data_IF_411224918670
#
_entry.id   IF_411224918670
#
_cell.length_a   1.000
_cell.length_b   1.000
_cell.length_c   1.000
_cell.angle_alpha   90.00
_cell.angle_beta   90.00
_cell.angle_gamma   90.00
#
_symmetry.space_group_name_H-M   'P 1'
#
loop_
_entity.id
_entity.type
_entity.pdbx_description
1 polymer ?
#
# COMPACT_ATOMS: atom_id res chain seq x y z
N UNK A 1 5.45 5.35 -33.78
CA UNK A 1 4.51 6.26 -33.46
C UNK A 1 4.28 6.74 -32.57
N UNK A 2 5.00 7.93 -32.43
CA UNK A 2 4.93 8.78 -31.12
C UNK A 2 3.54 9.70 -30.89
N UNK A 3 2.75 9.23 -29.78
CA UNK A 3 1.98 9.85 -28.88
C UNK A 3 3.05 10.28 -28.28
N UNK A 4 3.47 11.93 -28.42
CA UNK A 4 4.01 11.86 -27.09
C UNK A 4 2.79 12.60 -25.82
N UNK A 5 2.74 12.02 -24.92
CA UNK A 5 1.12 11.67 -23.79
C UNK A 5 1.67 13.73 -23.35
N UNK A 6 0.89 14.12 -23.76
CA UNK A 6 1.23 15.17 -23.36
C UNK A 6 0.09 15.43 -21.97
N UNK A 7 0.63 15.22 -21.29
CA UNK A 7 0.27 15.52 -19.46
C UNK A 7 0.61 17.51 -19.55
N UNK A 8 -0.27 18.21 -18.92
CA UNK A 8 -0.01 19.56 -18.65
C UNK A 8 0.35 19.47 -17.25
N UNK A 9 1.34 19.73 -17.22
CA UNK A 9 1.69 19.83 -15.43
C UNK A 9 1.18 21.30 -15.34
N UNK A 10 0.30 21.85 -14.72
CA UNK A 10 0.10 23.67 -14.89
C UNK A 10 0.87 23.62 -13.65
N UNK A 11 1.89 24.87 -14.26
CA UNK A 11 2.94 25.19 -13.67
C UNK A 11 1.78 27.24 -13.96
N UNK A 12 1.99 27.45 -13.44
CA UNK A 12 1.42 29.10 -13.22
C UNK A 12 2.71 29.66 -12.56
N UNK A 13 3.92 30.21 -13.30
CA UNK A 13 4.94 29.80 -12.85
C UNK A 13 4.93 31.87 -12.46
N UNK A 14 4.10 32.79 -13.22
CA UNK A 14 3.21 33.83 -12.86
C UNK A 14 2.78 34.07 -11.19
N UNK A 15 2.33 33.01 -10.93
CA UNK A 15 1.39 33.36 -9.53
C UNK A 15 2.34 32.46 -8.40
N UNK A 16 3.47 31.52 -8.47
CA UNK A 16 4.07 30.89 -7.75
C UNK A 16 4.83 31.53 -7.04
N UNK A 17 4.71 31.64 -5.34
CA UNK A 17 5.28 32.71 -4.39
C UNK A 17 6.04 31.83 -3.61
N UNK A 18 7.64 31.76 -3.46
CA UNK A 18 8.69 31.36 -3.03
C UNK A 18 8.40 31.51 -1.24
N UNK A 19 7.86 30.32 -0.50
CA UNK A 19 8.03 30.56 0.46
C UNK A 19 8.46 29.71 1.45
N UNK A 20 8.93 29.74 2.31
CA UNK A 20 10.04 28.99 3.10
C UNK A 20 8.93 27.95 4.27
N UNK A 21 7.90 28.14 4.25
CA UNK A 21 7.23 27.24 4.82
C UNK A 21 6.50 26.21 3.67
N UNK A 22 6.64 24.93 4.01
CA UNK A 22 5.87 23.53 3.41
C UNK A 22 3.88 23.98 3.35
N UNK A 23 3.72 24.48 4.18
CA UNK A 23 2.28 24.17 4.33
C UNK A 23 1.81 25.34 3.22
N UNK A 24 2.34 26.67 2.81
CA UNK A 24 2.12 27.33 2.65
C UNK A 24 1.89 27.14 0.87
N UNK A 25 3.21 26.42 0.84
CA UNK A 25 3.88 25.79 -0.68
C UNK A 25 2.31 24.94 -1.17
N UNK A 26 2.61 23.98 0.10
CA UNK A 26 1.40 23.18 -0.55
C UNK A 26 -0.08 23.55 -0.70
N UNK A 27 -0.45 24.15 0.40
CA UNK A 27 -1.92 25.23 0.31
C UNK A 27 -1.79 25.99 -1.23
N UNK A 28 -0.91 27.22 -1.72
CA UNK A 28 -0.31 27.75 -3.14
C UNK A 28 -0.72 26.76 -3.79
N UNK A 29 -0.59 25.56 -4.28
CA UNK A 29 -0.82 24.35 -5.19
C UNK A 29 -1.88 23.93 -5.38
N UNK A 30 -2.57 23.99 -4.12
CA UNK A 30 -3.83 23.30 -4.16
C UNK A 30 -4.98 24.31 -4.82
N UNK A 31 -4.57 25.73 -4.76
CA UNK A 31 -5.44 26.78 -4.83
C UNK A 31 -5.31 26.70 -6.14
N UNK A 32 -4.05 26.48 -6.98
CA UNK A 32 -3.51 26.80 -8.43
C UNK A 32 -4.49 25.66 -9.45
N UNK A 33 -4.21 24.17 -8.67
CA UNK A 33 -5.29 22.65 -9.15
C UNK A 33 -6.51 23.15 -9.10
N UNK A 34 -7.12 23.50 -7.98
CA UNK A 34 -8.66 23.92 -8.19
C UNK A 34 -9.10 24.97 -8.68
N UNK A 35 -8.44 25.70 -8.87
CA UNK A 35 -8.63 27.17 -10.13
C UNK A 35 -8.13 26.75 -11.65
N UNK A 36 -7.41 26.07 -11.78
CA UNK A 36 -7.31 25.51 -13.46
C UNK A 36 -8.40 24.45 -13.68
N UNK A 37 -9.15 23.46 -12.72
CA UNK A 37 -10.19 22.20 -12.64
C UNK A 37 -11.04 23.23 -13.00
N UNK A 38 -11.54 24.36 -11.99
CA UNK A 38 -12.91 25.05 -12.16
C UNK A 38 -13.00 26.33 -13.41
N UNK A 39 -11.55 26.44 -13.70
CA UNK A 39 -11.73 27.40 -14.80
C UNK A 39 -12.48 27.36 -16.01
N UNK A 40 -13.06 28.36 -16.86
CA UNK A 40 -13.72 28.15 -17.97
C UNK A 40 -12.44 27.74 -18.92
N UNK A 41 -13.32 26.59 -19.86
CA UNK A 41 -12.55 26.70 -21.56
C UNK A 41 -11.74 27.48 -22.33
N UNK A 42 -12.06 28.72 -22.02
CA UNK A 42 -12.10 30.16 -22.52
C UNK A 42 -10.49 31.02 -21.74
N UNK A 43 -10.87 30.66 -20.67
CA UNK A 43 -9.81 31.04 -19.77
C UNK A 43 -8.38 30.01 -20.11
N UNK A 44 -8.44 28.38 -19.85
CA UNK A 44 -7.52 27.47 -20.35
C UNK A 44 -6.87 27.94 -21.98
N UNK A 45 -7.73 28.03 -22.78
CA UNK A 45 -7.23 27.97 -23.98
C UNK A 45 -5.87 29.35 -24.20
N UNK A 46 -7.11 30.60 -23.33
CA UNK A 46 -5.92 31.91 -23.42
C UNK A 46 -4.87 32.06 -22.99
N UNK A 47 -4.79 30.79 -21.89
CA UNK A 47 -3.32 30.72 -20.96
C UNK A 47 -2.18 29.65 -22.30
N UNK A 48 -2.93 28.98 -22.50
CA UNK A 48 -1.91 28.05 -23.28
C UNK A 48 -1.22 28.60 -24.66
N UNK A 49 -2.43 29.81 -25.38
CA UNK A 49 -1.87 30.36 -26.61
C UNK A 49 -0.48 31.08 -25.81
N UNK A 50 -0.32 31.48 -24.92
CA UNK A 50 0.47 32.29 -24.33
C UNK A 50 1.57 31.89 -23.44
N UNK A 51 1.46 30.79 -22.80
CA UNK A 51 2.50 29.79 -22.56
C UNK A 51 3.16 28.96 -23.54
N UNK A 52 4.37 29.37 -23.40
CA UNK A 52 5.60 28.32 -24.20
C UNK A 52 5.19 26.30 -23.70
N UNK A 53 5.57 25.66 -24.13
CA UNK A 53 5.73 24.54 -23.40
C UNK A 53 6.83 23.91 -23.39
N UNK A 54 7.12 23.33 -21.95
CA UNK A 54 8.36 23.44 -21.50
C UNK A 54 9.20 21.77 -22.40
N UNK A 55 9.72 22.11 -22.24
CA UNK A 55 10.96 21.56 -23.11
C UNK A 55 11.00 19.91 -22.71
N UNK A 56 10.57 19.92 -21.29
CA UNK A 56 11.22 18.34 -21.00
C UNK A 56 9.95 18.64 -19.93
N UNK A 57 9.68 17.23 -19.61
CA UNK A 57 9.01 16.65 -18.43
C UNK A 57 9.30 16.77 -17.12
N UNK A 58 10.79 17.53 -16.92
CA UNK A 58 11.57 17.88 -15.76
C UNK A 58 11.63 18.82 -15.29
N UNK A 59 11.19 20.36 -16.18
CA UNK A 59 11.23 21.59 -15.31
C UNK A 59 10.27 22.02 -14.57
N UNK A 60 10.42 21.35 -13.57
CA UNK A 60 9.54 21.32 -12.47
C UNK A 60 10.47 21.87 -11.13
N UNK A 61 9.95 22.33 -10.66
CA UNK A 61 10.62 22.86 -9.01
C UNK A 61 11.58 21.85 -8.34
N UNK A 62 12.64 21.41 -8.26
CA UNK A 62 13.83 20.74 -8.03
C UNK A 62 13.50 20.40 -6.21
N UNK A 63 13.45 22.09 -5.57
CA UNK A 63 13.10 22.14 -3.95
C UNK A 63 11.56 20.89 -3.34
N UNK A 64 11.12 21.09 -4.09
CA UNK A 64 9.57 20.77 -3.79
C UNK A 64 9.33 19.13 -4.25
N UNK A 65 10.37 17.91 -5.12
CA UNK A 65 10.75 17.14 -5.33
C UNK A 65 11.55 15.98 -4.15
N UNK A 66 12.42 16.58 -3.39
CA UNK A 66 13.09 16.90 -1.75
C UNK A 66 12.41 16.69 -1.28
N UNK A 67 11.47 17.58 -0.29
CA UNK A 67 10.63 17.85 0.30
C UNK A 67 9.62 17.07 0.77
N UNK A 68 8.77 16.29 -0.68
CA UNK A 68 8.08 15.17 -0.56
C UNK A 68 8.79 14.26 0.08
N UNK A 69 8.90 13.91 1.48
CA UNK A 69 10.49 13.17 1.64
C UNK A 69 9.59 11.23 1.87
N UNK A 70 8.06 11.30 1.04
CA UNK A 70 8.11 10.05 0.75
C UNK A 70 8.08 9.39 -0.59
N UNK A 71 8.34 8.04 -0.86
CA UNK A 71 8.99 7.30 -1.73
C UNK A 71 6.93 7.39 -2.54
N UNK A 72 6.24 6.82 -3.30
CA UNK A 72 4.95 5.94 -3.90
C UNK A 72 4.97 5.08 -2.93
N UNK A 73 3.96 4.94 -1.67
CA UNK A 73 3.68 3.68 -1.35
C UNK A 73 2.11 3.57 -1.97
N UNK A 74 1.88 2.32 -2.01
CA UNK A 74 0.66 1.70 -2.37
C UNK A 74 0.05 1.11 -1.68
N UNK A 75 1.01 0.85 -0.29
CA UNK A 75 0.41 0.32 0.88
C UNK A 75 -0.21 1.67 2.20
N UNK A 76 -1.28 1.27 2.63
CA UNK A 76 -1.93 2.16 3.54
C UNK A 76 -3.00 2.27 4.64
N UNK A 77 -2.75 2.42 5.92
CA UNK A 77 -3.59 2.41 6.81
C UNK A 77 -4.62 3.68 7.05
N UNK A 78 -5.35 4.04 6.94
CA UNK A 78 -6.66 4.79 6.77
C UNK A 78 -7.10 4.54 8.29
N UNK A 79 -7.37 3.42 9.08
CA UNK A 79 -8.01 3.35 10.30
C UNK A 79 -7.19 4.62 11.11
N UNK A 80 -8.11 4.30 12.26
CA UNK A 80 -7.39 5.56 13.61
C UNK A 80 -6.31 4.21 14.18
N UNK A 81 -5.15 4.38 14.37
CA UNK A 81 -4.29 3.24 14.82
C UNK A 81 -3.26 3.72 15.73
N UNK A 82 -3.09 5.14 16.78
CA UNK A 82 -2.57 5.45 17.73
C UNK A 82 -2.72 4.99 18.60
N UNK A 83 -1.62 4.54 19.40
CA UNK A 83 -1.38 3.85 20.67
C UNK A 83 -2.05 4.45 21.95
N UNK A 84 -2.15 5.76 22.01
CA UNK A 84 -2.79 5.61 23.11
C UNK A 84 -4.27 6.13 22.86
N UNK A 85 -4.89 6.41 21.55
CA UNK A 85 -6.43 6.92 21.71
C UNK A 85 -6.72 5.67 21.13
N UNK A 86 -6.32 4.84 20.34
CA UNK A 86 -6.82 3.90 19.61
C UNK A 86 -5.55 2.56 19.86
N UNK A 87 -5.61 2.38 21.28
CA UNK A 87 -4.28 0.65 21.51
C UNK A 87 -5.01 -0.36 20.29
N UNK A 88 -6.37 -1.00 20.81
CA UNK A 88 -6.82 -1.69 20.52
C UNK A 88 -6.80 -1.98 18.50
N UNK A 89 -7.23 -1.03 18.50
CA UNK A 89 -6.98 -0.86 16.55
C UNK A 89 -5.62 -1.14 16.83
N UNK A 90 -4.33 -0.65 17.00
CA UNK A 90 -3.02 -0.65 16.77
C UNK A 90 -2.66 -2.37 17.24
N UNK A 91 -3.08 -2.56 17.92
CA UNK A 91 -3.09 -4.14 18.34
C UNK A 91 -3.27 -4.88 17.35
N UNK A 92 -5.05 -4.83 16.90
CA UNK A 92 -5.07 -5.31 15.55
C UNK A 92 -4.16 -4.86 14.06
N UNK A 93 -3.66 -4.22 13.71
CA UNK A 93 -3.15 -3.52 12.77
C UNK A 93 -1.47 -4.56 12.99
N UNK A 94 -0.89 -4.52 13.91
CA UNK A 94 0.33 -5.18 14.27
C UNK A 94 -0.36 -6.81 14.00
N UNK A 95 -0.69 -7.58 14.40
CA UNK A 95 -1.38 -8.56 13.94
C UNK A 95 -1.67 -8.59 12.35
N UNK A 96 -2.36 -8.32 11.81
CA UNK A 96 -2.23 -7.91 10.30
C UNK A 96 -1.05 -7.51 9.76
N UNK A 97 -0.52 -6.88 9.94
CA UNK A 97 1.23 -7.00 9.48
C UNK A 97 1.86 -7.65 9.58
N UNK A 98 2.14 -8.44 11.25
CA UNK A 98 2.25 -9.75 11.47
C UNK A 98 2.22 -10.97 10.31
N UNK A 99 0.82 -10.77 9.83
CA UNK A 99 0.12 -11.73 9.08
C UNK A 99 0.62 -12.01 7.47
N UNK A 100 1.13 -10.30 7.38
CA UNK A 100 1.44 -10.50 5.91
C UNK A 100 2.64 -11.47 5.98
N UNK A 101 3.50 -11.45 6.80
CA UNK A 101 4.51 -12.78 6.87
C UNK A 101 4.11 -14.32 6.88
N UNK A 102 2.82 -14.42 6.59
CA UNK A 102 2.26 -15.76 6.31
C UNK A 102 1.61 -16.05 5.13
N UNK A 103 2.72 -17.07 4.59
CA UNK A 103 1.70 -17.10 2.84
C UNK A 103 1.58 -18.73 2.44
N UNK A 104 0.74 -18.86 1.85
CA UNK A 104 0.14 -20.09 1.03
C UNK A 104 1.32 -20.68 0.58
N UNK A 105 1.42 -22.09 0.69
CA UNK A 105 2.67 -23.17 -0.38
C UNK A 105 2.95 -22.32 -1.12
N UNK A 106 1.76 -22.50 -2.31
CA UNK A 106 1.60 -21.99 -3.81
C UNK A 106 1.97 -20.73 -3.93
N UNK A 107 1.84 -19.51 -3.53
CA UNK A 107 2.40 -18.19 -3.39
C UNK A 107 3.77 -17.75 -3.11
N UNK A 108 3.70 -16.81 -4.01
CA UNK A 108 5.12 -16.41 -4.41
C UNK A 108 6.08 -15.91 -3.08
N UNK A 109 7.59 -16.38 -3.03
CA UNK A 109 8.59 -16.57 -2.64
C UNK A 109 9.15 -15.41 -1.62
N UNK A 110 8.35 -14.12 -1.42
CA UNK A 110 8.54 -12.89 -1.04
C UNK A 110 7.36 -12.24 -0.14
N UNK A 111 7.81 -11.82 0.64
CA UNK A 111 6.60 -10.77 1.04
C UNK A 111 5.49 -9.90 0.00
N UNK A 112 4.11 -10.14 0.21
CA UNK A 112 3.48 -9.37 -0.40
C UNK A 112 4.05 -7.85 -0.90
N UNK A 113 4.27 -7.15 0.34
CA UNK A 113 4.97 -5.33 -0.08
C UNK A 113 6.43 -5.90 -0.59
N UNK A 114 7.03 -6.33 -0.92
CA UNK A 114 8.46 -6.76 -1.21
C UNK A 114 9.10 -6.12 -2.54
N UNK A 115 8.19 -5.56 -3.19
CA UNK A 115 7.99 -4.18 -4.70
C UNK A 115 7.60 -2.89 -3.50
N UNK A 116 7.11 -2.46 -2.73
CA UNK A 116 6.77 -1.18 -2.23
C UNK A 116 8.07 -0.59 -1.99
N UNK A 117 8.29 1.20 -2.02
CA UNK A 117 9.70 1.76 -2.08
C UNK A 117 10.29 1.31 0.11
N UNK A 118 11.59 1.68 -0.27
CA UNK A 118 12.46 1.11 0.57
C UNK A 118 12.04 2.86 1.48
N UNK A 119 12.39 2.86 3.31
CA UNK A 119 13.10 1.88 3.54
C UNK A 119 12.07 0.37 4.22
N UNK A 120 10.88 0.49 4.45
CA UNK A 120 9.69 0.38 5.37
C UNK A 120 8.73 0.11 4.40
N UNK A 121 8.96 -1.05 3.37
CA UNK A 121 7.81 -1.61 2.62
C UNK A 121 7.03 -2.01 3.34
N UNK A 122 6.95 -2.95 4.54
CA UNK A 122 5.83 -3.76 5.23
C UNK A 122 5.18 -2.64 6.17
N UNK A 123 5.42 -1.40 6.42
CA UNK A 123 5.04 -1.05 7.15
C UNK A 123 3.98 0.59 6.03
N UNK A 124 2.87 0.55 6.61
CA UNK A 124 1.31 0.79 5.56
C UNK A 124 2.15 2.64 5.93
N UNK A 125 1.30 3.59 4.72
CA UNK A 125 1.32 4.60 5.28
C UNK A 125 0.34 5.25 5.94
N UNK A 126 0.51 5.68 7.13
CA UNK A 126 -0.76 5.85 8.28
C UNK A 126 -1.04 7.23 8.16
N UNK A 127 -2.53 7.79 7.56
CA UNK A 127 -3.25 8.70 7.65
C UNK A 127 -3.03 9.36 9.15
N UNK A 128 -2.68 10.45 9.79
CA UNK A 128 -3.12 10.79 10.94
C UNK A 128 -5.08 11.08 11.10
N UNK A 129 -5.11 11.10 12.65
CA UNK A 129 -7.09 10.97 12.86
C UNK A 129 -7.41 12.30 12.83
N UNK A 130 -7.05 13.27 11.93
CA UNK A 130 -7.20 14.49 11.67
C UNK A 130 -7.59 14.69 9.99
N UNK A 131 -8.73 13.36 9.44
CA UNK A 131 -8.78 13.59 8.34
C UNK A 131 -10.32 14.05 8.47
N UNK A 132 -10.55 15.31 7.10
CA UNK A 132 -11.55 15.78 6.88
C UNK A 132 -12.70 14.56 6.46
N UNK A 133 -12.14 13.71 6.30
CA UNK A 133 -13.40 12.57 5.32
C UNK A 133 -13.00 11.34 6.17
N UNK A 134 -14.38 10.62 5.79
CA UNK A 134 -14.22 9.17 6.27
C UNK A 134 -13.34 8.28 5.80
N UNK A 135 -12.74 7.68 6.74
CA UNK A 135 -11.51 6.63 6.55
C UNK A 135 -12.71 5.32 6.00
N UNK A 136 -12.82 5.64 4.38
CA UNK A 136 -13.15 4.99 3.18
C UNK A 136 -11.89 5.12 2.20
N UNK A 137 -12.04 3.23 1.40
CA UNK A 137 -11.07 3.20 0.31
C UNK A 137 -11.27 4.73 -0.83
N UNK A 138 -12.15 5.13 -0.59
CA UNK A 138 -12.83 6.28 -1.84
C UNK A 138 -12.13 8.02 -1.38
N UNK A 139 -11.59 7.94 -0.37
CA UNK A 139 -10.92 8.78 0.44
C UNK A 139 -9.50 8.60 0.36
N UNK A 140 -9.26 7.72 -0.16
CA UNK A 140 -7.25 7.28 -0.41
C UNK A 140 -7.30 8.86 -1.21
N UNK A 141 -7.97 8.84 -2.60
CA UNK A 141 -7.28 9.64 -3.99
C UNK A 141 -6.82 11.20 -2.98
N UNK A 142 -8.45 11.73 -2.57
CA UNK A 142 -8.39 12.89 -2.05
C UNK A 142 -7.32 13.04 -0.87
N UNK A 143 -7.06 12.12 0.10
CA UNK A 143 -6.12 12.74 1.43
C UNK A 143 -4.49 12.57 0.43
N UNK A 144 -4.33 11.61 -0.35
CA UNK A 144 -2.83 11.15 -0.62
C UNK A 144 -2.47 11.72 -1.65
N UNK A 145 -3.14 12.36 -2.47
CA UNK A 145 -2.44 13.36 -3.86
C UNK A 145 -3.29 14.51 -4.01
N UNK A 146 -4.55 14.77 -3.57
CA UNK A 146 -5.29 16.16 -4.14
C UNK A 146 -5.08 17.00 -2.73
N UNK A 147 -4.95 16.79 -1.59
CA UNK A 147 -4.66 17.59 -0.19
C UNK A 147 -3.50 18.08 -0.59
N UNK A 148 -2.62 17.68 -0.81
CA UNK A 148 -1.29 17.95 -1.21
C UNK A 148 -0.80 18.31 -2.60
N UNK A 149 -2.11 18.63 -3.58
CA UNK A 149 -1.51 18.82 -4.91
C UNK A 149 -0.32 18.04 -5.12
N UNK A 150 -0.21 16.80 -5.01
CA UNK A 150 0.94 15.97 -5.39
C UNK A 150 1.24 15.52 -7.48
N UNK A 151 1.57 16.34 -7.61
CA UNK A 151 1.85 16.73 -9.38
C UNK A 151 3.01 15.48 -9.72
N UNK A 152 3.21 14.78 -8.80
CA UNK A 152 3.96 13.20 -9.28
C UNK A 152 2.85 12.36 -9.46
N UNK A 153 1.78 12.24 -9.23
CA UNK A 153 0.77 11.20 -9.65
C UNK A 153 -0.66 12.21 -10.49
N UNK A 154 -0.32 13.55 -10.05
CA UNK A 154 -1.62 14.42 -10.57
C UNK A 154 -1.46 15.04 -11.78
N UNK A 155 -1.72 14.30 -12.92
CA UNK A 155 -1.71 15.26 -14.61
C UNK A 155 -2.66 15.75 -14.58
N UNK A 156 -3.29 16.93 -15.42
CA UNK A 156 -4.55 17.91 -16.09
C UNK A 156 -4.68 17.76 -17.42
N UNK A 157 -5.32 17.72 -18.29
CA UNK A 157 -5.60 17.59 -19.78
C UNK A 157 -5.75 19.20 -19.73
N UNK A 158 -6.01 19.67 -20.90
CA UNK A 158 -6.25 21.01 -21.66
C UNK A 158 -7.89 21.64 -21.22
N UNK A 159 -8.43 20.47 -20.84
CA UNK A 159 -10.12 20.60 -20.70
C UNK A 159 -10.25 20.77 -19.16
N UNK A 160 -9.15 20.75 -18.23
CA UNK A 160 -9.06 20.57 -16.90
C UNK A 160 -9.84 19.54 -16.01
N UNK A 161 -9.34 18.31 -16.64
CA UNK A 161 -9.73 17.06 -16.30
C UNK A 161 -8.69 16.60 -15.28
N UNK A 162 -8.99 16.29 -14.18
CA UNK A 162 -7.62 15.76 -13.39
C UNK A 162 -7.73 14.04 -13.65
N UNK A 163 -6.10 13.88 -14.06
CA UNK A 163 -5.93 12.29 -14.20
C UNK A 163 -4.81 12.06 -13.18
N UNK A 164 -4.87 10.58 -13.17
CA UNK A 164 -3.57 9.94 -12.67
C UNK A 164 -2.99 9.29 -12.94
N UNK A 165 -1.84 9.37 -14.24
CA UNK A 165 -1.41 8.13 -14.79
C UNK A 165 -0.92 7.30 -14.16
N UNK A 166 -0.02 7.62 -12.97
CA UNK A 166 0.80 6.73 -12.58
C UNK A 166 -0.18 5.53 -10.99
N UNK A 167 -1.20 5.07 -11.15
CA UNK A 167 -2.60 4.29 -10.59
C UNK A 167 -2.68 3.55 -11.84
N UNK A 168 -2.28 3.66 -13.10
CA UNK A 168 -2.66 2.73 -13.95
C UNK A 168 -1.81 1.15 -13.58
N UNK A 169 -2.44 -0.03 -13.79
CA UNK A 169 -2.23 -1.17 -13.39
C UNK A 169 -1.39 -1.27 -12.07
N UNK A 170 -1.98 -0.56 -11.11
CA UNK A 170 -0.96 -0.43 -9.49
C UNK A 170 -2.27 -0.86 -8.62
N UNK A 171 -1.89 -2.26 -7.69
CA UNK A 171 -2.72 -2.23 -6.76
C UNK A 171 -2.59 -1.75 -5.56
N UNK A 172 -3.78 -1.17 -4.84
CA UNK A 172 -3.53 -0.31 -3.86
C UNK A 172 -3.95 -1.43 -2.66
N UNK A 173 -2.73 -1.21 -1.62
CA UNK A 173 -3.23 -2.11 -0.19
C UNK A 173 -3.90 -1.57 0.50
N UNK A 174 -5.01 -1.59 1.18
CA UNK A 174 -5.54 -0.35 2.81
C UNK A 174 -6.09 -1.43 3.61
N UNK A 175 -5.93 -0.79 4.53
CA UNK A 175 -6.20 -1.04 5.74
C UNK A 175 -7.54 -0.33 6.36
N UNK A 176 -8.50 -0.45 6.40
CA UNK A 176 -9.18 0.81 7.04
C UNK A 176 -10.53 0.04 8.62
N UNK A 177 -11.29 0.38 8.89
CA UNK A 177 -11.87 0.13 10.56
C UNK A 177 -12.38 -1.57 10.20
N UNK A 178 -13.28 -1.48 8.97
CA UNK A 178 -13.36 -2.88 8.35
C UNK A 178 -12.63 -4.13 8.73
N UNK A 179 -11.09 -3.69 7.86
CA UNK A 179 -10.18 -4.35 8.15
C UNK A 179 -9.67 -5.14 9.71
N UNK A 180 -9.68 -3.92 10.66
CA UNK A 180 -9.28 -3.71 11.99
C UNK A 180 -10.38 -5.00 12.24
N UNK A 181 -11.61 -5.14 11.92
CA UNK A 181 -12.70 -5.93 12.74
C UNK A 181 -12.30 -7.26 12.34
N UNK A 182 -12.60 -7.36 10.57
CA UNK A 182 -12.31 -9.10 10.05
C UNK A 182 -11.41 -9.30 9.85
N UNK A 183 -10.29 -8.98 9.94
CA UNK A 183 -8.87 -9.06 9.34
C UNK A 183 -8.67 -9.59 7.94
N UNK A 184 -9.46 -9.40 7.12
CA UNK A 184 -9.17 -8.92 5.99
C UNK A 184 -9.07 -7.32 4.83
N UNK A 185 -7.80 -7.38 4.75
CA UNK A 185 -7.26 -6.25 4.06
C UNK A 185 -8.21 -6.04 2.87
N UNK A 186 -8.15 -4.58 2.21
CA UNK A 186 -8.74 -4.35 1.16
C UNK A 186 -7.08 -4.31 -0.04
N UNK A 187 -8.03 -5.00 -1.26
CA UNK A 187 -6.92 -4.73 -2.43
C UNK A 187 -7.60 -4.29 -3.82
N UNK A 188 -7.25 -2.82 -4.25
CA UNK A 188 -8.16 -2.69 -5.10
C UNK A 188 -6.91 -2.03 -6.57
N UNK A 189 -7.77 -1.43 -7.58
CA UNK A 189 -7.58 -0.91 -8.59
C UNK A 189 -8.09 0.50 -8.81
N UNK A 190 -7.76 1.44 -9.56
CA UNK A 190 -8.24 2.47 -9.59
C UNK A 190 -7.94 3.01 -11.45
N UNK A 191 -8.97 3.78 -11.65
CA UNK A 191 -9.04 3.93 -13.02
C UNK A 191 -8.53 5.47 -12.96
N UNK A 192 -7.69 5.60 -14.32
CA UNK A 192 -7.09 6.75 -14.37
C UNK A 192 -7.57 8.46 -14.04
N UNK A 193 -9.07 8.63 -13.70
CA UNK A 193 -9.58 9.33 -13.13
C UNK A 193 -9.66 9.26 -11.61
N UNK A 194 -9.06 8.51 -11.28
CA UNK A 194 -8.98 8.23 -9.28
C UNK A 194 -10.51 7.19 -9.15
N UNK A 195 -10.96 6.96 -9.57
CA UNK A 195 -12.56 5.80 -9.45
C UNK A 195 -11.87 4.58 -9.03
N UNK A 196 -12.14 3.86 -8.27
CA UNK A 196 -12.53 2.33 -7.95
C UNK A 196 -12.62 1.73 -9.01
N UNK A 197 -12.15 0.91 -9.93
CA UNK A 197 -12.37 0.10 -11.16
C UNK A 197 -12.36 -1.49 -10.31
N UNK A 198 -11.56 -2.10 -10.04
CA UNK A 198 -11.93 -3.20 -9.42
C UNK A 198 -11.66 -3.50 -8.08
N UNK A 199 -12.01 -4.01 -6.84
CA UNK A 199 -12.22 -4.39 -5.70
C UNK A 199 -12.10 -5.84 -4.88
N UNK A 200 -11.56 -5.97 -3.76
CA UNK A 200 -11.42 -7.31 -2.78
C UNK A 200 -11.13 -6.70 -1.57
N UNK A 201 -11.74 -8.05 -0.49
CA UNK A 201 -11.09 -7.93 0.72
C UNK A 201 -10.63 -9.31 0.64
N UNK A 202 -9.60 -9.75 1.84
CA UNK A 202 -9.11 -10.39 1.61
C UNK A 202 -8.13 -10.83 2.90
N UNK A 203 -7.53 -11.98 3.59
CA UNK A 203 -7.03 -11.92 4.32
C UNK A 203 -5.68 -11.77 4.07
N UNK A 204 -4.79 -12.01 5.23
CA UNK A 204 -3.21 -11.09 4.64
C UNK A 204 -2.45 -12.42 4.13
N UNK A 205 -3.07 -13.37 4.27
CA UNK A 205 -1.94 -14.41 3.71
C UNK A 205 -1.84 -14.98 2.29
N UNK A 206 -3.16 -14.51 1.40
CA UNK A 206 -3.39 -14.70 0.18
C UNK A 206 -3.07 -13.29 -0.47
N UNK A 207 -2.54 -12.25 -0.14
CA UNK A 207 -1.80 -10.75 -0.57
C UNK A 207 -0.73 -11.30 -1.52
N UNK A 208 0.17 -12.45 -0.70
CA UNK A 208 1.35 -12.73 -1.34
C UNK A 208 1.13 -13.53 -2.91
N UNK A 209 -0.02 -14.06 -3.01
CA UNK A 209 0.55 -14.77 -4.43
C UNK A 209 -0.56 -13.61 -5.14
N UNK A 210 -1.28 -12.84 -5.15
CA UNK A 210 -1.54 -12.05 -5.90
C UNK A 210 -0.67 -11.19 -6.29
N UNK A 211 0.40 -10.39 -5.19
CA UNK A 211 1.36 -9.07 -5.46
C UNK A 211 2.59 -10.13 -6.62
N UNK A 212 2.46 -11.48 -5.91
CA UNK A 212 3.49 -12.10 -6.97
C UNK A 212 2.89 -11.78 -8.16
N UNK A 213 1.49 -12.41 -8.68
CA UNK A 213 0.90 -12.54 -10.15
C UNK A 213 1.20 -11.20 -10.61
N UNK A 214 0.94 -9.91 -10.10
CA UNK A 214 0.78 -9.06 -10.20
C UNK A 214 2.04 -8.25 -10.45
N UNK A 215 3.07 -8.21 -9.73
CA UNK A 215 4.80 -7.91 -9.80
C UNK A 215 5.00 -8.70 -10.81
N UNK A 216 5.73 -9.61 -11.22
CA UNK A 216 6.47 -10.50 -11.81
C UNK A 216 5.55 -10.75 -13.25
N UNK A 217 4.29 -11.11 -13.37
CA UNK A 217 3.36 -10.74 -14.56
C UNK A 217 2.67 -10.14 -15.05
N UNK A 218 2.36 -9.11 -14.30
CA UNK A 218 1.57 -7.78 -15.01
C UNK A 218 0.11 -8.04 -14.96
N UNK A 219 -0.30 -9.00 -13.77
CA UNK A 219 -1.61 -9.19 -14.35
C UNK A 219 -2.47 -8.13 -13.25
N UNK A 220 -3.73 -7.75 -14.05
CA UNK A 220 -5.01 -6.91 -13.05
C UNK A 220 -5.20 -7.64 -12.30
N UNK A 221 -5.25 -6.78 -10.96
CA UNK A 221 -6.88 -7.25 -10.02
C UNK A 221 -7.97 -8.42 -10.74
N UNK A 222 -8.48 -7.93 -11.41
CA UNK A 222 -9.80 -8.35 -12.04
C UNK A 222 -9.67 -9.81 -12.62
N UNK A 223 -8.22 -10.05 -12.85
CA UNK A 223 -8.64 -11.33 -13.48
C UNK A 223 -8.00 -12.45 -12.17
N UNK A 224 -7.20 -12.01 -11.21
CA UNK A 224 -6.85 -12.46 -10.15
C UNK A 224 -8.41 -12.55 -8.73
N UNK A 225 -9.31 -11.94 -8.73
CA UNK A 225 -10.45 -11.85 -7.96
C UNK A 225 -11.44 -12.81 -8.85
N UNK A 226 -11.71 -12.80 -9.83
CA UNK A 226 -12.86 -13.34 -10.78
C UNK A 226 -12.65 -15.02 -10.54
N UNK A 227 -13.64 -15.33 -10.05
CA UNK A 227 -13.75 -16.69 -9.55
C UNK A 227 -14.06 -17.80 -10.85
N UNK A 228 -14.27 -17.56 -11.95
CA UNK A 228 -14.66 -18.06 -12.93
C UNK A 228 -13.32 -18.17 -13.70
N UNK A 229 -12.55 -17.13 -13.63
CA UNK A 229 -11.34 -16.92 -14.63
C UNK A 229 -10.36 -17.86 -13.40
N UNK A 230 -9.58 -17.46 -12.27
CA UNK A 230 -8.46 -17.60 -11.65
C UNK A 230 -8.80 -17.36 -10.28
N UNK A 231 -9.53 -17.14 -9.75
CA UNK A 231 -9.88 -17.16 -8.21
C UNK A 231 -9.95 -17.97 -7.39
N UNK A 232 -9.39 -19.39 -7.97
CA UNK A 232 -8.92 -20.70 -7.16
C UNK A 232 -8.21 -20.24 -6.20
N UNK A 233 -7.33 -19.23 -6.24
CA UNK A 233 -6.10 -18.46 -5.18
C UNK A 233 -6.67 -17.62 -4.08
N UNK A 234 -8.33 -17.78 -3.73
CA UNK A 234 -8.78 -17.52 -2.65
C UNK A 234 -9.99 -18.32 -1.84
N UNK A 235 -9.75 -19.80 -1.54
CA UNK A 235 -10.17 -20.57 -0.85
C UNK A 235 -10.32 -19.75 0.49
N UNK A 236 -11.80 -19.94 0.90
CA UNK A 236 -12.14 -20.04 2.56
C UNK A 236 -11.56 -18.62 3.06
N UNK A 237 -11.49 -17.37 2.12
CA UNK A 237 -11.58 -15.98 2.65
C UNK A 237 -12.33 -15.53 3.96
N UNK A 238 -12.60 -16.16 4.76
CA UNK A 238 -13.41 -15.97 5.94
C UNK A 238 -13.13 -14.62 6.94
N UNK A 239 -13.93 -13.96 7.27
CA UNK A 239 -13.16 -13.23 8.54
C UNK A 239 -12.59 -13.95 9.31
N UNK A 240 -11.07 -13.11 10.38
CA UNK A 240 -10.19 -13.28 11.20
C UNK A 240 -10.67 -12.82 12.77
N UNK A 241 -10.59 -13.56 13.69
CA UNK A 241 -11.09 -12.85 14.87
C UNK A 241 -9.46 -12.43 15.74
N UNK A 242 -9.15 -11.41 15.50
CA UNK A 242 -7.67 -10.52 15.46
C UNK A 242 -7.45 -10.04 17.28
N UNK A 243 -8.50 -10.56 17.91
CA UNK A 243 -8.66 -10.22 19.35
C UNK A 243 -7.73 -11.95 19.83
N UNK A 244 -7.46 -12.54 19.27
CA UNK A 244 -7.15 -14.17 19.92
C UNK A 244 -5.44 -13.99 19.54
N UNK A 245 -4.94 -14.91 20.70
CA UNK A 245 -3.32 -14.78 20.14
C UNK A 245 -2.85 -15.17 19.04
N UNK A 246 -1.96 -14.27 18.51
CA UNK A 246 -1.64 -14.45 16.94
C UNK A 246 -1.30 -15.72 16.39
N UNK A 247 -0.64 -16.94 17.29
CA UNK A 247 -0.29 -18.45 17.04
C UNK A 247 -1.58 -19.17 17.13
N UNK A 248 -2.89 -18.97 17.80
CA UNK A 248 -4.32 -19.55 18.06
C UNK A 248 -4.59 -19.29 16.57
N UNK A 249 -4.88 -17.84 16.07
CA UNK A 249 -5.10 -17.78 14.56
C UNK A 249 -4.58 -18.36 13.49
N UNK A 250 -3.30 -18.63 13.36
CA UNK A 250 -2.97 -19.23 12.05
C UNK A 250 -3.02 -20.69 12.42
N UNK A 251 -2.75 -21.41 13.40
CA UNK A 251 -3.08 -22.63 14.20
C UNK A 251 -4.48 -23.57 13.81
N UNK A 252 -5.60 -22.33 13.87
CA UNK A 252 -6.90 -22.58 13.71
C UNK A 252 -6.98 -22.97 11.88
N UNK A 253 -6.47 -21.53 11.76
CA UNK A 253 -6.88 -21.73 10.10
C UNK A 253 -5.84 -22.87 9.54
N UNK A 254 -5.09 -23.27 9.59
CA UNK A 254 -4.40 -24.82 9.42
C UNK A 254 -4.93 -25.98 10.07
N UNK A 255 -5.97 -25.63 11.25
CA UNK A 255 -6.32 -26.98 11.47
C UNK A 255 -7.75 -26.78 10.55
N UNK A 256 -8.58 -25.95 9.96
CA UNK A 256 -9.57 -26.05 9.54
C UNK A 256 -8.90 -26.15 7.88
N UNK A 257 -8.01 -26.28 7.77
CA UNK A 257 -7.57 -26.40 6.35
C UNK A 257 -7.77 -24.70 5.53
N UNK A 258 -7.57 -23.76 5.91
CA UNK A 258 -7.76 -22.44 5.17
C UNK A 258 -6.42 -21.84 4.88
N UNK A 259 -5.17 -22.31 5.53
CA UNK A 259 -4.47 -22.02 5.37
C UNK A 259 -3.32 -23.61 5.24
N UNK A 260 -2.18 -23.44 4.14
CA UNK A 260 -1.86 -24.40 3.45
C UNK A 260 -0.29 -24.12 4.05
N UNK A 261 0.00 -24.72 5.41
CA UNK A 261 1.39 -24.34 6.11
C UNK A 261 2.02 -25.87 6.26
N UNK A 262 1.19 -26.99 5.50
CA UNK A 262 1.93 -28.92 6.25
C UNK A 262 2.95 -28.81 6.91
N UNK A 263 3.26 -29.16 7.83
CA UNK A 263 4.73 -29.43 8.35
C UNK A 263 5.12 -28.62 9.61
N UNK A 264 4.64 -27.38 9.57
CA UNK A 264 4.54 -26.41 10.80
C UNK A 264 3.80 -27.02 11.84
N UNK A 265 4.37 -27.36 13.00
CA UNK A 265 3.95 -27.46 14.32
C UNK A 265 3.35 -26.34 15.03
N UNK A 266 2.92 -26.38 16.14
CA UNK A 266 2.40 -25.09 16.77
C UNK A 266 4.09 -24.71 17.34
N UNK A 267 4.87 -25.44 17.84
CA UNK A 267 6.09 -24.72 18.24
C UNK A 267 7.28 -24.17 17.25
N UNK A 268 7.00 -25.05 15.71
CA UNK A 268 7.80 -24.57 14.76
C UNK A 268 6.90 -23.25 13.83
N UNK A 269 6.16 -22.76 14.21
CA UNK A 269 5.57 -21.70 13.81
C UNK A 269 5.79 -20.76 15.02
N UNK A 270 5.69 -20.88 16.17
CA UNK A 270 6.02 -19.90 17.48
C UNK A 270 7.77 -19.30 17.38
N UNK A 271 8.37 -20.21 17.15
CA UNK A 271 9.88 -20.09 16.45
C UNK A 271 10.08 -18.96 15.54
N UNK A 272 9.17 -19.36 14.38
CA UNK A 272 9.21 -19.02 13.11
C UNK A 272 8.48 -17.11 13.20
N UNK A 273 7.44 -17.27 13.85
CA UNK A 273 6.94 -15.66 14.35
C UNK A 273 8.22 -14.83 15.26
N UNK A 274 8.63 -15.26 16.29
CA UNK A 274 9.86 -15.02 16.66
C UNK A 274 11.34 -14.12 15.95
N UNK A 275 11.12 -14.68 14.68
CA UNK A 275 12.42 -14.53 13.85
C UNK A 275 11.71 -13.06 12.92
N UNK A 276 10.85 -13.21 12.69
CA UNK A 276 10.09 -12.25 11.59
C UNK A 276 9.52 -10.69 12.65
N UNK A 277 9.26 -11.05 13.98
CA UNK A 277 8.85 -10.21 14.91
C UNK A 277 9.04 -10.85 15.90
N UNK A 278 10.14 -10.05 16.30
CA UNK A 278 11.13 -10.70 17.71
C UNK A 278 10.65 -9.92 18.94
N UNK A 279 9.55 -10.51 19.96
CA UNK A 279 9.22 -9.89 20.93
C UNK A 279 8.31 -9.85 20.95
N UNK A 280 7.42 -9.95 19.97
CA UNK A 280 5.49 -9.67 19.80
C UNK A 280 5.38 -10.95 20.41
N UNK A 281 5.56 -12.15 20.53
CA UNK A 281 5.35 -12.80 21.23
C UNK A 281 4.76 -12.91 23.01
N UNK A 282 6.35 -12.16 23.38
CA UNK A 282 6.41 -12.38 25.07
C UNK A 282 5.22 -11.04 25.11
N UNK A 283 5.41 -9.54 24.48
CA UNK A 283 4.33 -8.79 24.83
C UNK A 283 2.80 -9.07 24.57
N UNK A 284 2.72 -10.11 23.61
CA UNK A 284 1.30 -10.53 23.51
C UNK A 284 0.96 -11.51 24.95
N UNK A 285 1.76 -12.31 25.14
CA UNK A 285 1.58 -13.22 26.50
C UNK A 285 1.28 -12.47 27.79
N UNK A 286 1.97 -10.93 28.00
CA UNK A 286 2.12 -10.24 29.23
C UNK A 286 0.48 -9.17 28.39
N UNK A 287 -0.18 -9.39 27.22
CA UNK A 287 -1.47 -7.96 27.43
C UNK A 287 -0.78 -6.66 27.00
N UNK A 288 0.93 -6.32 26.69
CA UNK A 288 1.22 -5.38 25.93
C UNK A 288 1.63 -5.52 24.70
N UNK A 289 1.11 -5.59 23.68
CA UNK A 289 0.85 -5.60 22.56
C UNK A 289 1.04 -4.44 21.40
N UNK A 290 0.37 -3.28 22.21
CA UNK A 290 0.12 -1.76 21.96
C UNK A 290 1.82 -0.88 21.93
N UNK A 291 2.77 -1.60 22.38
CA UNK A 291 4.11 -1.13 23.23
C UNK A 291 4.97 -1.58 21.71
N UNK A 292 4.45 -2.21 20.91
CA UNK A 292 5.31 -3.59 20.22
C UNK A 292 5.83 -2.03 18.78
N UNK A 293 6.85 -2.30 19.07
CA UNK A 293 7.69 -1.20 17.79
C UNK A 293 7.14 -2.13 16.64
N UNK A 294 6.84 -1.50 15.46
CA UNK A 294 6.61 -1.85 14.12
C UNK A 294 8.01 -1.49 13.60
N UNK A 295 8.74 -0.87 13.64
CA UNK A 295 10.62 -0.54 13.49
C UNK A 295 11.35 -1.98 13.69
N UNK A 296 10.75 -2.85 14.56
CA UNK A 296 11.18 -4.45 14.66
C UNK A 296 10.64 -5.04 13.52
N UNK A 297 9.34 -5.38 13.29
CA UNK A 297 9.49 -5.99 11.58
C UNK A 297 10.43 -6.29 10.96
N UNK A 298 10.70 -7.53 10.50
CA UNK A 298 11.53 -7.53 9.48
C UNK A 298 11.51 -6.63 8.49
N UNK A 299 13.03 -6.22 7.84
CA UNK A 299 12.89 -5.38 7.07
C UNK A 299 13.77 -5.58 5.81
N UNK A 300 13.80 -4.87 4.59
CA UNK A 300 15.73 -4.51 3.52
C UNK A 300 15.43 -5.98 2.89
N UNK A 301 16.56 -6.35 2.42
CA UNK A 301 16.27 -7.53 1.63
C UNK A 301 16.55 -8.60 2.42
N UNK A 302 16.25 -8.55 3.58
CA UNK A 302 15.34 -9.71 4.54
C UNK A 302 14.07 -10.51 3.98
N UNK A 303 12.81 -9.54 3.50
CA UNK A 303 11.79 -9.26 3.23
C UNK A 303 11.85 -9.86 1.62
N UNK A 304 12.89 -9.93 1.14
CA UNK A 304 12.63 -9.93 -0.62
C UNK A 304 13.92 -11.04 -0.88
N UNK A 305 14.77 -11.83 0.19
CA UNK A 305 15.68 -12.91 0.05
C UNK A 305 14.80 -14.44 0.76
N UNK A 306 13.54 -13.78 1.35
CA UNK A 306 12.94 -14.69 2.97
C UNK A 306 12.25 -16.01 1.63
N UNK A 307 12.53 -17.27 1.37
CA UNK A 307 11.92 -18.12 1.05
C UNK A 307 11.24 -18.54 2.54
N UNK A 308 9.91 -19.19 2.42
CA UNK A 308 9.30 -19.42 3.43
C UNK A 308 9.48 -20.75 4.41
N UNK A 309 9.22 -20.43 5.47
CA UNK A 309 8.67 -21.67 5.98
C UNK A 309 9.42 -23.31 5.76
N UNK A 310 10.71 -23.41 5.72
CA UNK A 310 11.23 -24.54 5.39
C UNK A 310 11.16 -25.40 7.14
N UNK A 311 11.04 -26.31 7.56
CA UNK A 311 10.76 -26.68 8.78
C UNK A 311 12.12 -26.75 8.85
N UNK A 312 12.97 -26.65 10.26
CA UNK A 312 13.96 -26.67 10.93
C UNK A 312 14.55 -27.81 10.41
N UNK A 313 14.95 -28.44 9.40
CA UNK A 313 15.35 -30.13 8.83
C UNK A 313 15.59 -30.20 7.91
N UNK A 314 15.58 -29.66 6.52
CA UNK A 314 16.25 -29.84 4.95
C UNK A 314 17.43 -28.24 4.92
N UNK A 315 18.49 -28.93 5.71
CA UNK A 315 20.08 -28.33 5.21
C UNK A 315 20.28 -28.47 3.56
N UNK A 316 19.47 -28.96 3.20
CA UNK A 316 19.83 -29.33 1.08
C UNK A 316 19.51 -27.67 0.68
N UNK A 317 18.37 -26.96 1.07
CA UNK A 317 17.72 -25.63 0.83
C UNK A 317 17.89 -24.40 1.46
N UNK A 318 18.79 -24.20 2.58
CA UNK A 318 19.19 -23.09 2.91
C UNK A 318 21.09 -22.98 1.93
N UNK A 319 21.35 -24.07 1.27
CA UNK A 319 22.65 -23.77 0.26
C UNK A 319 22.66 -23.66 -1.12
N UNK A 320 21.67 -24.12 -1.05
CA UNK A 320 21.32 -23.36 -3.00
C UNK A 320 22.03 -22.30 -3.45
N UNK A 321 23.24 -22.02 -4.06
CA UNK A 321 22.98 -20.76 -4.63
C UNK A 321 22.42 -20.07 -5.34
N UNK A 322 21.82 -18.76 -5.50
CA UNK A 322 21.39 -17.99 -6.98
C UNK A 322 22.33 -18.58 -8.00
N UNK A 323 21.46 -19.12 -8.70
CA UNK A 323 22.24 -19.74 -9.91
C UNK A 323 21.97 -18.28 -11.09
N UNK A 324 23.47 -18.28 -11.84
CA UNK A 324 23.70 -17.41 -12.84
C UNK A 324 22.78 -16.83 -13.54
#
# INVERSE_FOLDING_TARGET
MGAKMRFYTFHNQEEWTESESLDDQLQQRRRLMERWASASQDFRDTYQARVSLPETALDYPLPLFTRIRRSPKHFFCIAPVDRERHATNYTRLVKLLILLYTSLRRGGKSHPMSFEPDPYPQIPAVFPDHTRSSPAPEALIPQYCLESADFRYISMTQTGTVLFPRFYNKIFTVIDQEALTTGQLIMLELHVNGQIKDYTRLRPWHAGEIMMYHNVQGWPLAEMIDWSMRARFLPRNNPLDLDQPLVDIIDSAQQKRELDIHGFTRELLTAQIEVFVPGYLELERQGLEVQYDLANLMTGDDIRAYNYMIPPGDPARRQAPSGQ
#
